data_IF_546456046857
#
_entry.id   IF_546456046857
#
_cell.length_a   1.000
_cell.length_b   1.000
_cell.length_c   1.000
_cell.angle_alpha   90.00
_cell.angle_beta   90.00
_cell.angle_gamma   90.00
#
_symmetry.space_group_name_H-M   'P 1'
#
loop_
_entity.id
_entity.type
_entity.pdbx_description
1 polymer ?
#
# COMPACT_ATOMS: atom_id res chain seq x y z
N UNK A 1 -23.91 -23.07 17.30
CA UNK A 1 -23.13 -21.95 16.87
C UNK A 1 -21.63 -21.35 17.57
N UNK A 2 -21.79 -21.72 18.63
CA UNK A 2 -20.37 -21.17 19.24
C UNK A 2 -18.81 -22.02 18.89
N UNK A 3 -19.09 -23.44 18.11
CA UNK A 3 -18.01 -24.03 17.87
C UNK A 3 -17.56 -23.47 16.42
N UNK A 4 -18.57 -22.66 15.56
CA UNK A 4 -18.76 -22.23 14.19
C UNK A 4 -17.62 -20.67 13.97
N UNK A 5 -17.84 -19.94 15.54
CA UNK A 5 -17.48 -18.70 15.82
C UNK A 5 -15.95 -18.76 15.95
N UNK A 6 -15.73 -19.40 16.69
CA UNK A 6 -14.45 -20.11 17.38
C UNK A 6 -13.51 -20.65 16.09
N UNK A 7 -14.08 -21.49 15.15
CA UNK A 7 -13.10 -22.18 14.18
C UNK A 7 -12.85 -20.94 12.88
N UNK A 8 -13.95 -20.26 12.84
CA UNK A 8 -13.78 -18.83 11.77
C UNK A 8 -12.95 -17.91 12.15
N UNK A 9 -12.77 -17.82 13.06
CA UNK A 9 -12.07 -16.82 13.93
C UNK A 9 -10.47 -17.33 14.07
N UNK A 10 -10.15 -18.77 14.42
CA UNK A 10 -8.92 -19.68 14.38
C UNK A 10 -8.76 -19.70 13.03
N UNK A 11 -9.60 -19.66 12.05
CA UNK A 11 -8.61 -19.61 10.84
C UNK A 11 -7.92 -18.34 10.08
N UNK A 12 -8.64 -17.20 10.77
CA UNK A 12 -8.15 -15.57 10.54
C UNK A 12 -6.78 -15.70 11.06
N UNK A 13 -6.62 -16.32 12.13
CA UNK A 13 -5.75 -16.11 13.40
C UNK A 13 -4.38 -17.15 12.58
N UNK A 14 -4.49 -18.03 11.46
CA UNK A 14 -4.02 -19.69 11.34
C UNK A 14 -3.32 -18.99 10.01
N UNK A 15 -4.02 -18.39 9.13
CA UNK A 15 -3.40 -17.37 7.96
C UNK A 15 -2.51 -15.97 8.27
N UNK A 16 -2.95 -14.77 9.19
CA UNK A 16 -2.39 -13.79 10.10
C UNK A 16 -0.77 -14.19 10.82
N UNK A 17 -0.85 -15.44 11.07
CA UNK A 17 0.51 -15.55 11.90
C UNK A 17 1.42 -15.98 11.04
N UNK A 18 1.15 -16.62 10.01
CA UNK A 18 2.59 -16.91 9.30
C UNK A 18 3.01 -15.87 8.25
N UNK A 19 2.38 -15.09 8.04
CA UNK A 19 2.08 -13.93 7.67
C UNK A 19 2.91 -12.27 8.24
N UNK A 20 2.75 -12.66 9.43
CA UNK A 20 3.70 -11.52 10.86
C UNK A 20 5.32 -12.26 10.43
N UNK A 21 5.48 -13.46 10.43
CA UNK A 21 6.95 -13.83 10.56
C UNK A 21 7.74 -13.62 9.01
N UNK A 22 6.99 -13.16 8.00
CA UNK A 22 7.84 -12.62 6.81
C UNK A 22 8.97 -11.76 6.93
N UNK A 23 9.86 -12.07 6.07
CA UNK A 23 11.56 -11.35 5.95
C UNK A 23 11.26 -10.45 4.93
N UNK A 24 12.45 -9.19 5.51
CA UNK A 24 12.50 -8.30 4.53
C UNK A 24 11.66 -6.98 4.86
N UNK A 25 12.09 -6.37 3.91
CA UNK A 25 11.35 -4.93 4.23
C UNK A 25 10.08 -4.82 4.40
N UNK A 26 9.85 -5.63 2.82
CA UNK A 26 8.36 -6.29 3.16
C UNK A 26 7.87 -6.41 4.07
N UNK A 27 7.92 -7.32 5.24
CA UNK A 27 7.76 -8.01 6.33
C UNK A 27 8.08 -7.25 7.37
N UNK A 28 8.50 -6.38 7.40
CA UNK A 28 8.00 -5.60 8.98
C UNK A 28 7.50 -4.80 8.73
N UNK A 29 6.43 -4.45 7.88
CA UNK A 29 5.13 -3.85 7.44
C UNK A 29 4.01 -4.83 8.17
N UNK A 30 3.97 -6.08 7.40
CA UNK A 30 3.47 -6.99 7.30
C UNK A 30 2.99 -7.51 9.26
N UNK A 31 4.29 -7.61 9.85
CA UNK A 31 4.80 -8.27 10.95
C UNK A 31 3.79 -7.11 12.04
N UNK A 32 3.38 -5.69 12.14
CA UNK A 32 2.97 -4.95 12.67
C UNK A 32 1.43 -5.26 11.98
N UNK A 33 1.11 -5.18 10.81
CA UNK A 33 -0.17 -5.31 10.51
C UNK A 33 -0.75 -7.25 11.14
N UNK A 34 0.07 -7.61 10.59
CA UNK A 34 -0.79 -9.23 10.91
C UNK A 34 -0.63 -9.36 12.56
N UNK A 35 0.26 -9.07 13.52
CA UNK A 35 0.22 -9.18 14.84
C UNK A 35 -1.61 -8.04 15.42
N UNK A 36 -1.33 -6.77 14.74
CA UNK A 36 -2.33 -6.47 14.74
C UNK A 36 -3.69 -6.96 15.11
N UNK A 37 -3.96 -7.66 13.75
CA UNK A 37 -5.30 -8.26 13.57
C UNK A 37 -5.37 -9.51 14.10
N UNK A 38 -4.26 -10.50 14.12
CA UNK A 38 -4.37 -11.40 15.03
C UNK A 38 -4.85 -11.36 16.34
N UNK A 39 -4.13 -10.27 16.96
CA UNK A 39 -4.72 -9.83 18.30
C UNK A 39 -6.30 -8.92 18.40
N UNK A 40 -6.80 -8.11 17.77
CA UNK A 40 -8.15 -7.81 17.49
C UNK A 40 -8.81 -8.97 17.65
N UNK A 41 -8.65 -9.74 16.42
CA UNK A 41 -9.53 -10.80 16.00
C UNK A 41 -9.61 -12.39 17.03
N UNK A 42 -8.33 -12.00 18.09
CA UNK A 42 -8.73 -12.98 19.32
C UNK A 42 -9.40 -12.33 20.53
N UNK A 43 -9.43 -10.83 20.39
CA UNK A 43 -10.26 -10.01 21.28
C UNK A 43 -11.67 -9.63 21.12
N UNK A 44 -11.92 -10.22 20.06
CA UNK A 44 -13.46 -9.74 19.06
C UNK A 44 -13.63 -11.03 19.45
N UNK A 45 -12.82 -11.99 19.68
CA UNK A 45 -13.62 -13.86 19.57
C UNK A 45 -14.22 -13.54 21.39
N UNK A 46 -13.33 -13.06 22.15
CA UNK A 46 -13.42 -13.07 23.40
C UNK A 46 -14.63 -12.13 24.12
N UNK A 47 -15.19 -11.28 23.53
CA UNK A 47 -15.84 -10.32 23.31
C UNK A 47 -17.11 -10.67 23.04
N UNK A 48 -17.06 -11.93 21.33
CA UNK A 48 -18.10 -12.23 21.10
C UNK A 48 -19.13 -13.24 21.94
N UNK A 49 -17.84 -14.17 22.55
CA UNK A 49 -18.75 -14.95 23.23
C UNK A 49 -18.68 -14.90 24.80
N UNK A 50 -18.27 -14.40 25.80
CA UNK A 50 -18.20 -13.52 26.94
C UNK A 50 -19.78 -12.28 27.32
N UNK A 51 -19.20 -11.31 26.11
CA UNK A 51 -20.03 -10.48 26.14
C UNK A 51 -21.24 -9.82 25.63
N UNK A 52 -21.70 -10.45 24.32
CA UNK A 52 -22.48 -10.33 23.47
C UNK A 52 -23.64 -11.68 24.04
N UNK A 53 -23.57 -13.10 24.95
CA UNK A 53 -24.53 -13.79 25.25
C UNK A 53 -25.10 -12.71 26.54
N UNK A 54 -24.27 -12.37 27.25
CA UNK A 54 -24.84 -11.29 28.54
C UNK A 54 -25.61 -10.38 28.21
N UNK A 55 -25.31 -9.28 27.27
CA UNK A 55 -25.85 -8.41 26.55
C UNK A 55 -27.28 -8.30 25.78
N UNK A 56 -27.29 -9.68 25.06
CA UNK A 56 -28.26 -10.36 24.28
C UNK A 56 -29.22 -10.90 25.58
N UNK A 57 -28.63 -11.79 26.53
CA UNK A 57 -29.83 -12.14 27.43
C UNK A 57 -30.63 -10.62 28.37
N UNK A 58 -30.32 -10.05 28.58
CA UNK A 58 -30.10 -8.71 29.34
C UNK A 58 -31.24 -7.64 28.26
N UNK A 59 -30.95 -7.50 27.01
CA UNK A 59 -31.44 -6.78 26.17
C UNK A 59 -32.45 -7.21 25.26
N UNK A 60 -32.29 -8.54 24.99
CA UNK A 60 -33.59 -9.35 23.99
C UNK A 60 -35.06 -9.37 24.62
N UNK A 61 -36.17 -8.69 24.23
CA UNK A 61 -37.29 -8.95 24.41
C UNK A 61 -37.33 -10.19 23.90
N UNK A 62 -38.44 -11.25 24.24
CA UNK A 62 -39.50 -12.13 23.27
C UNK A 62 -40.26 -11.47 23.07
N UNK A 63 -40.01 -11.69 21.31
CA UNK A 63 -41.56 -11.06 20.36
C UNK A 63 -41.98 -12.71 20.19
N UNK A 64 -43.01 -12.61 19.96
CA UNK A 64 -43.94 -13.97 19.14
C UNK A 64 -42.99 -13.95 17.96
N UNK A 65 -42.53 -14.90 17.18
CA UNK A 65 -42.27 -14.84 15.96
C UNK A 65 -43.10 -14.96 14.77
N UNK A 66 -42.58 -13.88 14.06
CA UNK A 66 -43.83 -13.38 12.70
C UNK A 66 -43.63 -14.61 12.03
N UNK A 67 -44.54 -15.09 11.40
CA UNK A 67 -44.43 -15.69 9.93
C UNK A 67 -43.68 -15.69 9.04
N UNK A 68 -42.64 -16.32 9.05
CA UNK A 68 -41.04 -15.66 7.92
C UNK A 68 -41.66 -16.11 6.76
N UNK A 69 -42.24 -15.11 5.76
CA UNK A 69 -42.50 -15.36 4.55
C UNK A 69 -40.96 -14.86 3.78
N UNK A 70 -40.40 -16.11 3.37
CA UNK A 70 -39.36 -15.38 2.09
C UNK A 70 -39.24 -14.48 1.74
N UNK A 71 -38.19 -13.34 1.58
CA UNK A 71 -38.42 -12.32 0.64
C UNK A 71 -38.40 -12.85 -0.38
N UNK A 72 -38.53 -11.50 -1.21
CA UNK A 72 -38.64 -12.11 -2.95
C UNK A 72 -36.77 -12.46 -3.41
N UNK A 73 -35.98 -11.55 -2.42
CA UNK A 73 -34.25 -12.21 -2.68
C UNK A 73 -34.33 -13.57 -1.72
N UNK A 74 -34.82 -14.10 -0.94
CA UNK A 74 -34.28 -15.32 -0.90
C UNK A 74 -35.21 -16.28 -1.22
N UNK A 75 -36.52 -16.22 -2.17
CA UNK A 75 -36.80 -17.23 -3.06
C UNK A 75 -35.92 -17.48 -4.35
N UNK A 76 -34.77 -15.86 -4.84
CA UNK A 76 -34.41 -15.86 -5.96
C UNK A 76 -33.23 -16.35 -5.69
N UNK A 77 -32.34 -16.44 -4.68
CA UNK A 77 -31.13 -17.27 -3.99
C UNK A 77 -31.42 -18.79 -4.02
N UNK A 78 -32.42 -19.29 -3.53
CA UNK A 78 -32.81 -20.43 -3.17
C UNK A 78 -33.20 -21.12 -4.87
N UNK A 79 -33.67 -20.47 -5.53
CA UNK A 79 -34.01 -20.70 -7.08
C UNK A 79 -32.67 -20.63 -7.83
N UNK A 80 -31.51 -20.08 -7.31
CA UNK A 80 -29.77 -20.33 -7.89
C UNK A 80 -29.83 -21.34 -7.45
N UNK A 81 -29.84 -21.04 -6.20
CA UNK A 81 -29.24 -22.33 -5.47
C UNK A 81 -29.30 -23.64 -6.28
N UNK A 82 -30.81 -23.88 -6.46
CA UNK A 82 -31.53 -25.04 -6.66
C UNK A 82 -31.05 -25.51 -8.27
N UNK A 83 -30.63 -24.58 -8.91
CA UNK A 83 -29.98 -24.22 -10.29
C UNK A 83 -28.74 -25.10 -10.06
N UNK A 84 -27.83 -24.37 -9.20
CA UNK A 84 -26.59 -25.18 -9.07
C UNK A 84 -26.23 -26.36 -8.67
N UNK A 85 -27.35 -26.95 -7.78
CA UNK A 85 -27.37 -28.27 -7.19
C UNK A 85 -27.82 -29.23 -8.30
N UNK A 86 -28.54 -28.91 -8.84
CA UNK A 86 -29.23 -29.64 -10.17
C UNK A 86 -27.71 -30.11 -11.37
N UNK A 87 -27.02 -28.62 -10.94
CA UNK A 87 -26.44 -28.66 -12.34
C UNK A 87 -24.76 -29.03 -12.32
N UNK A 88 -24.79 -30.19 -11.33
CA UNK A 88 -23.28 -29.58 -10.21
C UNK A 88 -21.89 -29.42 -11.53
N UNK A 89 -22.22 -30.09 -12.48
CA UNK A 89 -20.69 -30.34 -13.54
C UNK A 89 -20.38 -29.10 -13.91
N UNK A 90 -21.49 -28.63 -14.65
CA UNK A 90 -21.74 -26.81 -15.17
C UNK A 90 -21.24 -26.16 -13.47
N UNK A 91 -22.18 -26.04 -13.03
CA UNK A 91 -21.06 -25.41 -11.64
C UNK A 91 -19.77 -25.31 -11.70
N UNK A 92 -19.45 -26.40 -11.18
CA UNK A 92 -17.82 -27.05 -11.58
C UNK A 92 -17.41 -26.25 -12.37
N UNK A 93 -17.82 -26.81 -13.59
CA UNK A 93 -16.70 -25.82 -14.79
C UNK A 93 -16.87 -24.46 -14.69
N UNK A 94 -18.25 -23.95 -14.51
CA UNK A 94 -17.67 -22.36 -14.38
C UNK A 94 -16.86 -22.20 -13.02
N UNK A 95 -16.69 -22.88 -12.42
CA UNK A 95 -15.96 -22.67 -11.31
C UNK A 95 -14.53 -22.78 -11.53
N UNK A 96 -14.01 -23.88 -11.78
CA UNK A 96 -13.09 -24.17 -12.70
C UNK A 96 -12.57 -22.50 -13.54
N UNK A 97 -13.09 -22.11 -14.62
CA UNK A 97 -12.99 -21.40 -15.80
C UNK A 97 -13.01 -19.72 -14.85
N UNK A 98 -13.79 -19.60 -13.74
CA UNK A 98 -13.28 -18.60 -13.06
C UNK A 98 -11.62 -18.15 -12.38
N UNK A 99 -11.71 -19.68 -11.58
CA UNK A 99 -10.56 -20.00 -11.17
C UNK A 99 -9.40 -19.60 -12.36
N UNK A 100 -9.15 -20.03 -13.27
CA UNK A 100 -7.92 -19.66 -14.48
C UNK A 100 -8.11 -18.35 -15.03
N UNK A 101 -9.64 -17.56 -15.15
CA UNK A 101 -9.67 -16.28 -15.57
C UNK A 101 -9.01 -15.37 -14.70
N UNK A 102 -8.90 -15.73 -13.11
CA UNK A 102 -8.61 -15.16 -12.10
C UNK A 102 -6.92 -15.41 -11.80
N UNK A 103 -6.75 -16.18 -12.15
CA UNK A 103 -4.66 -16.61 -12.22
C UNK A 103 -4.46 -16.03 -13.32
N UNK A 104 -4.94 -15.69 -14.61
CA UNK A 104 -4.56 -14.88 -16.05
C UNK A 104 -4.82 -13.78 -15.88
N UNK A 105 -5.52 -13.11 -15.26
CA UNK A 105 -6.06 -11.65 -14.93
C UNK A 105 -4.56 -10.92 -13.49
N UNK A 106 -4.13 -12.00 -13.23
CA UNK A 106 -3.13 -11.91 -12.29
C UNK A 106 -1.58 -12.03 -13.17
N UNK A 107 -1.89 -12.71 -13.97
CA UNK A 107 -0.18 -13.08 -14.62
C UNK A 107 -0.02 -11.58 -15.61
N UNK A 108 -0.75 -11.11 -16.12
CA UNK A 108 -1.69 -9.85 -17.11
C UNK A 108 -1.13 -8.72 -16.16
N UNK A 109 -1.21 -8.38 -14.50
CA UNK A 109 -0.56 -7.64 -13.71
C UNK A 109 0.76 -7.04 -14.01
N UNK A 110 0.89 -6.01 -14.16
CA UNK A 110 2.47 -5.48 -13.96
C UNK A 110 2.69 -5.18 -12.69
N UNK A 111 4.19 -6.51 -12.17
CA UNK A 111 4.13 -6.47 -11.04
C UNK A 111 5.00 -4.66 -10.57
N UNK A 112 4.83 -3.96 -9.84
CA UNK A 112 4.99 -2.71 -9.58
C UNK A 112 5.54 -3.09 -8.01
N UNK A 113 7.15 -2.68 -7.53
CA UNK A 113 7.20 -3.23 -6.65
C UNK A 113 7.17 -2.55 -4.96
N UNK A 114 7.03 -1.64 -5.16
CA UNK A 114 6.78 -0.43 -3.95
C UNK A 114 6.42 0.75 -4.88
N UNK A 115 5.18 1.78 -4.65
CA UNK A 115 5.18 2.78 -5.20
C UNK A 115 5.70 3.82 -4.54
N UNK A 116 6.92 4.74 -4.91
CA UNK A 116 8.02 5.43 -4.49
C UNK A 116 7.09 6.56 -3.68
N UNK A 117 7.19 6.68 -2.06
CA UNK A 117 6.06 7.77 -1.24
C UNK A 117 6.62 8.93 -1.82
N UNK A 118 6.00 9.73 -1.95
CA UNK A 118 6.35 11.34 -2.28
C UNK A 118 6.71 11.91 -1.07
N UNK A 119 7.72 12.07 -0.66
CA UNK A 119 8.49 12.37 0.58
C UNK A 119 8.70 13.95 0.45
N UNK A 120 8.30 14.20 -0.71
CA UNK A 120 8.38 15.65 -1.26
C UNK A 120 9.76 16.15 -0.69
N UNK A 121 10.90 15.81 -0.89
CA UNK A 121 12.39 15.71 -0.66
C UNK A 121 12.88 15.01 -2.16
N UNK A 122 13.54 15.61 -3.40
CA UNK A 122 14.40 15.44 -4.11
C UNK A 122 15.80 15.39 -4.04
N UNK A 123 16.49 14.62 -3.57
CA UNK A 123 18.35 14.40 -4.02
C UNK A 123 18.89 14.54 -4.53
N UNK A 124 19.94 15.58 -5.52
CA UNK A 124 20.55 15.66 -6.64
C UNK A 124 21.81 15.55 -6.32
N UNK A 125 22.51 14.32 -6.74
CA UNK A 125 24.19 14.02 -6.83
C UNK A 125 24.89 14.93 -7.64
N UNK A 126 25.83 15.89 -7.91
CA UNK A 126 26.62 16.29 -8.76
C UNK A 126 28.21 15.91 -8.65
N UNK A 127 28.67 15.02 -9.52
CA UNK A 127 29.96 14.59 -9.62
C UNK A 127 30.48 14.90 -10.43
N UNK A 128 31.58 16.16 -10.57
CA UNK A 128 32.50 16.29 -11.16
C UNK A 128 33.96 15.33 -11.87
N UNK A 129 34.55 15.27 -12.78
CA UNK A 129 35.90 15.03 -13.11
C UNK A 129 36.80 14.77 -12.43
N UNK A 130 37.54 14.13 -12.06
CA UNK A 130 38.87 14.27 -10.91
C UNK A 130 40.05 15.40 -11.29
N UNK A 131 40.21 16.44 -10.39
CA UNK A 131 41.28 17.36 -10.50
C UNK A 131 40.69 18.59 -10.84
N UNK A 132 39.28 18.87 -10.24
CA UNK A 132 38.65 19.89 -10.32
C UNK A 132 38.85 20.43 -8.66
N UNK A 133 38.83 21.59 -8.27
CA UNK A 133 38.64 22.68 -7.00
C UNK A 133 37.34 22.80 -6.82
N UNK A 134 37.29 23.10 -5.48
CA UNK A 134 35.93 23.36 -4.97
C UNK A 134 35.61 24.33 -5.49
N UNK A 135 36.20 25.81 -5.34
CA UNK A 135 35.37 26.56 -6.51
C UNK A 135 34.98 26.06 -7.94
N UNK A 136 35.25 24.85 -8.44
CA UNK A 136 34.78 24.61 -9.58
C UNK A 136 33.14 23.75 -9.47
N UNK A 137 33.47 22.89 -8.33
CA UNK A 137 32.31 22.25 -7.69
C UNK A 137 31.12 23.18 -7.43
N UNK A 138 31.74 24.24 -6.59
CA UNK A 138 30.40 25.49 -5.98
C UNK A 138 30.01 26.29 -7.15
N UNK A 139 31.12 26.70 -8.30
CA UNK A 139 30.21 27.41 -9.74
C UNK A 139 28.98 26.58 -10.25
N UNK A 140 29.09 25.05 -10.46
CA UNK A 140 28.49 24.66 -11.00
C UNK A 140 27.31 24.01 -10.01
N UNK A 141 27.39 23.82 -8.54
CA UNK A 141 26.68 23.38 -8.01
C UNK A 141 25.64 24.91 -7.58
N UNK A 142 25.82 25.88 -7.63
CA UNK A 142 25.29 27.14 -8.05
C UNK A 142 24.67 27.23 -8.95
N UNK A 143 25.18 26.48 -10.87
CA UNK A 143 24.25 27.31 -11.66
C UNK A 143 22.77 26.06 -11.56
N UNK A 144 23.20 24.86 -11.23
CA UNK A 144 22.26 24.01 -10.90
C UNK A 144 21.47 24.46 -9.47
N UNK A 145 21.46 25.19 -8.74
CA UNK A 145 20.67 25.60 -8.11
C UNK A 145 19.96 26.82 -8.25
N UNK A 146 20.47 27.63 -9.02
CA UNK A 146 19.38 28.87 -9.43
C UNK A 146 18.76 28.20 -10.67
N UNK A 147 18.51 27.22 -11.27
CA UNK A 147 17.85 26.59 -12.39
C UNK A 147 17.00 25.81 -11.38
N UNK A 148 16.76 24.97 -9.93
CA UNK A 148 15.89 24.77 -9.40
C UNK A 148 14.91 25.59 -8.38
N UNK A 149 15.84 26.81 -8.02
CA UNK A 149 15.05 27.99 -7.68
C UNK A 149 13.88 28.52 -8.38
N UNK A 150 14.02 28.94 -9.80
CA UNK A 150 12.82 29.62 -10.22
C UNK A 150 12.10 28.33 -10.66
N UNK A 151 11.94 27.25 -9.86
CA UNK A 151 10.76 26.26 -10.26
C UNK A 151 9.35 26.94 -8.83
N UNK A 152 8.47 26.73 -9.41
CA UNK A 152 7.37 27.36 -8.34
C UNK A 152 6.97 26.18 -7.21
N UNK A 153 7.80 24.58 -7.85
CA UNK A 153 6.97 23.27 -6.75
C UNK A 153 8.43 23.21 -6.06
N UNK A 154 9.63 24.42 -5.80
CA UNK A 154 10.50 24.06 -5.00
C UNK A 154 10.46 24.53 -3.74
N UNK A 155 10.40 24.75 -2.28
CA UNK A 155 10.19 25.38 -1.06
C UNK A 155 11.40 25.92 -0.55
N UNK A 156 12.36 24.73 -0.40
CA UNK A 156 13.71 25.03 0.19
C UNK A 156 15.06 24.12 -0.79
N UNK A 157 16.17 24.38 -0.81
CA UNK A 157 17.43 23.88 -1.49
C UNK A 157 18.51 24.02 -0.31
N UNK A 158 18.92 22.79 0.05
CA UNK A 158 20.02 22.87 0.97
C UNK A 158 20.80 21.99 0.01
N UNK A 159 21.96 23.07 0.23
CA UNK A 159 23.00 23.04 -0.88
C UNK A 159 24.92 22.39 0.26
N UNK A 160 24.91 21.49 -0.31
CA UNK A 160 26.33 20.64 0.56
C UNK A 160 27.48 20.54 -0.37
N UNK A 161 28.07 21.18 -0.29
CA UNK A 161 29.56 20.80 -1.11
C UNK A 161 30.61 20.34 -0.70
N UNK A 162 31.59 19.30 -1.10
CA UNK A 162 32.39 18.49 -0.52
C UNK A 162 32.24 17.50 0.27
N UNK A 163 31.61 16.44 -0.10
CA UNK A 163 30.35 15.55 0.68
C UNK A 163 31.26 14.57 1.20
N UNK A 164 31.72 13.81 2.24
CA UNK A 164 32.72 12.99 2.82
C UNK A 164 34.13 13.03 2.40
N UNK A 165 34.52 14.87 2.42
CA UNK A 165 35.71 14.62 1.78
C UNK A 165 36.12 14.85 0.66
N UNK A 166 35.29 14.55 -0.60
CA UNK A 166 35.77 14.92 -2.02
C UNK A 166 35.23 15.99 -2.33
N UNK A 167 36.13 16.58 -2.96
CA UNK A 167 35.98 18.47 -3.37
C UNK A 167 35.13 18.12 -4.41
N UNK A 168 35.15 17.08 -5.64
CA UNK A 168 34.30 16.95 -7.10
C UNK A 168 33.07 16.93 -6.58
N UNK A 169 32.74 16.41 -5.29
CA UNK A 169 31.32 15.91 -4.84
C UNK A 169 30.04 17.17 -4.49
N UNK A 170 28.79 17.57 -5.04
CA UNK A 170 28.14 18.08 -4.30
C UNK A 170 26.95 17.24 -3.95
N UNK A 171 26.08 17.37 -2.94
CA UNK A 171 24.86 17.15 -2.94
C UNK A 171 23.61 18.27 -2.49
N UNK A 172 22.75 18.54 -3.46
CA UNK A 172 21.76 19.03 -3.01
C UNK A 172 20.52 18.77 -2.85
N UNK A 173 20.13 18.97 -1.65
CA UNK A 173 18.95 18.19 -1.05
C UNK A 173 17.64 19.41 -1.00
N UNK A 174 16.38 18.91 -2.24
CA UNK A 174 15.79 19.68 -2.79
C UNK A 174 14.72 19.55 -1.98
N UNK A 175 14.41 20.41 -1.00
CA UNK A 175 12.56 20.47 -0.30
C UNK A 175 11.56 20.61 -1.50
N UNK A 176 10.62 20.08 -1.44
CA UNK A 176 9.51 20.66 -2.50
C UNK A 176 8.34 21.20 -1.92
N UNK A 177 7.03 21.77 -2.17
CA UNK A 177 6.17 22.22 -1.43
C UNK A 177 5.09 20.89 -1.60
N UNK A 178 4.35 20.83 -0.69
CA UNK A 178 3.40 19.59 -0.53
C UNK A 178 2.46 18.78 -1.42
N UNK A 179 2.25 17.97 -1.20
CA UNK A 179 1.22 17.01 -2.70
C UNK A 179 0.42 18.05 -3.19
N UNK A 180 -0.09 18.84 -1.78
CA UNK A 180 -1.50 18.64 -2.36
C UNK A 180 -1.65 20.01 -3.20
N UNK A 181 -0.55 20.80 -2.84
CA UNK A 181 -0.21 21.80 -3.44
C UNK A 181 0.32 22.25 -5.21
N UNK A 182 0.54 20.95 -5.98
CA UNK A 182 1.33 20.25 -6.71
C UNK A 182 0.60 19.66 -7.84
N UNK A 183 0.93 20.04 -8.96
CA UNK A 183 -0.12 18.78 -10.36
C UNK A 183 1.05 17.96 -10.66
N UNK A 184 2.18 17.59 -10.55
CA UNK A 184 3.37 16.58 -10.67
C UNK A 184 3.82 16.06 -9.56
N UNK A 185 3.38 14.80 -9.36
CA UNK A 185 4.29 13.59 -8.14
C UNK A 185 6.07 13.99 -8.16
N UNK A 186 6.45 13.64 -6.85
CA UNK A 186 7.41 13.78 -6.75
C UNK A 186 8.94 12.76 -8.16
N UNK A 187 7.90 12.12 -8.57
CA UNK A 187 8.64 11.25 -9.69
C UNK A 187 8.91 11.24 -11.17
N UNK A 188 7.76 12.06 -11.29
CA UNK A 188 7.66 13.03 -12.20
C UNK A 188 8.28 14.27 -12.47
N UNK A 189 8.38 15.11 -11.74
CA UNK A 189 9.23 16.18 -11.65
C UNK A 189 10.58 16.01 -12.04
N UNK A 190 11.20 14.71 -11.11
CA UNK A 190 12.36 13.75 -11.09
C UNK A 190 13.01 14.04 -12.48
N UNK A 191 11.77 13.10 -13.26
CA UNK A 191 11.94 12.79 -14.45
C UNK A 191 12.28 13.65 -15.42
N UNK A 192 11.58 14.96 -15.13
CA UNK A 192 11.70 16.56 -16.11
C UNK A 192 12.78 17.27 -15.88
N UNK A 193 12.83 17.26 -14.36
CA UNK A 193 13.99 18.01 -14.65
C UNK A 193 15.64 17.00 -14.78
N UNK A 194 15.82 16.07 -14.73
CA UNK A 194 17.12 15.02 -15.11
C UNK A 194 17.02 15.72 -16.62
N UNK A 195 15.94 15.87 -17.39
CA UNK A 195 16.07 16.17 -18.67
C UNK A 195 16.69 17.73 -19.37
N UNK A 196 16.83 18.73 -17.93
CA UNK A 196 16.91 19.71 -18.21
C UNK A 196 18.41 20.03 -17.43
N UNK A 197 18.62 19.39 -16.63
CA UNK A 197 19.98 19.36 -16.05
C UNK A 197 20.97 18.63 -16.35
N UNK A 198 20.52 17.37 -17.56
CA UNK A 198 21.49 17.17 -18.71
C UNK A 198 22.01 17.77 -19.58
N UNK A 199 20.97 19.13 -19.80
CA UNK A 199 21.89 20.50 -20.57
C UNK A 199 22.64 21.30 -20.09
N UNK A 200 23.38 20.64 -18.98
CA UNK A 200 24.39 21.56 -18.53
C UNK A 200 25.74 20.54 -18.84
N UNK A 201 26.17 21.49 -19.18
CA UNK A 201 28.24 20.83 -19.87
C UNK A 201 28.49 20.82 -18.89
N UNK A 202 29.39 19.70 -19.20
CA UNK A 202 30.78 19.04 -18.38
C UNK A 202 31.63 20.55 -17.93
#
# INVERSE_FOLDING_TARGET
MGLAVVATSFTIIAVFVPVSFMSGIIGQYFRQFGLSVAAAVFFSLLVARLLTPVIAAYTLKSEPEPEHRDGPVMAWYLRVLNWCVHHRWKTVGLGVLFFVASVYGLAMMPKTFIQEPDTSTASLEIDLPPGVQLADTKRVANAAYRILARQKDVKAIDESVGVNGSVRKANLSVVLVPPSQRRLTQVQWQNSMLGKLRAIPN
#
